data_IF_352562450427
#
_entry.id   IF_352562450427
#
_cell.length_a   1.000
_cell.length_b   1.000
_cell.length_c   1.000
_cell.angle_alpha   90.00
_cell.angle_beta   90.00
_cell.angle_gamma   90.00
#
_symmetry.space_group_name_H-M   'P 1'
#
loop_
_entity.id
_entity.type
_entity.pdbx_description
1 polymer ?
#
# COMPACT_ATOMS: atom_id res chain seq x y z
N UNK A 1 11.58 7.52 16.37
CA UNK A 1 10.87 6.17 15.86
C UNK A 1 10.89 5.07 16.60
N UNK A 2 9.71 4.63 17.25
CA UNK A 2 9.42 3.94 17.74
C UNK A 2 9.67 2.20 17.85
N UNK A 3 10.00 0.95 18.83
CA UNK A 3 10.72 -0.12 18.25
C UNK A 3 9.59 -0.58 17.58
N UNK A 4 8.53 -0.71 17.33
CA UNK A 4 7.66 -1.28 16.37
C UNK A 4 7.91 -0.86 15.07
N UNK A 5 8.86 0.41 14.92
CA UNK A 5 9.25 0.76 13.57
C UNK A 5 10.60 0.58 12.88
N UNK A 6 11.37 0.09 14.36
CA UNK A 6 12.54 -0.25 14.43
C UNK A 6 12.59 -1.97 13.76
N UNK A 7 11.42 -2.59 14.86
CA UNK A 7 11.58 -3.60 14.07
C UNK A 7 10.68 -4.19 12.69
N UNK A 8 9.67 -3.42 12.73
CA UNK A 8 9.31 -3.49 11.14
C UNK A 8 10.63 -3.08 10.09
N UNK A 9 11.22 -1.99 10.37
CA UNK A 9 12.13 -1.85 9.27
C UNK A 9 13.39 -2.99 9.30
N UNK A 10 13.46 -3.23 10.63
CA UNK A 10 14.80 -4.73 10.09
C UNK A 10 14.02 -6.21 9.93
N UNK A 11 12.81 -5.95 10.19
CA UNK A 11 12.39 -7.43 9.63
C UNK A 11 12.10 -8.42 11.20
N UNK A 12 12.49 -7.97 12.23
CA UNK A 12 12.10 -8.79 13.13
C UNK A 12 10.73 -9.21 13.68
N UNK A 13 10.64 -10.28 12.81
CA UNK A 13 8.96 -10.61 12.84
C UNK A 13 8.59 -11.18 14.55
N UNK A 14 9.48 -11.90 15.39
CA UNK A 14 8.98 -11.81 16.96
C UNK A 14 8.70 -11.07 17.64
N UNK A 15 9.69 -9.69 17.70
CA UNK A 15 9.80 -8.70 18.17
C UNK A 15 8.63 -7.81 17.75
N UNK A 16 8.44 -7.62 16.29
CA UNK A 16 6.77 -7.18 16.43
C UNK A 16 5.37 -7.65 16.71
N UNK A 17 5.66 -8.82 16.62
CA UNK A 17 4.31 -9.92 17.13
C UNK A 17 4.63 -9.70 19.09
N UNK A 18 5.47 -9.27 19.83
CA UNK A 18 5.66 -9.72 20.96
C UNK A 18 5.34 -7.97 20.90
N UNK A 19 5.68 -7.05 20.20
CA UNK A 19 4.83 -5.79 20.63
C UNK A 19 3.41 -5.05 20.31
N UNK A 20 3.24 -5.85 19.40
CA UNK A 20 1.71 -5.80 19.16
C UNK A 20 0.83 -7.07 19.64
N UNK A 21 1.61 -7.64 20.51
CA UNK A 21 0.35 -8.78 22.13
C UNK A 21 0.16 -7.49 22.80
N UNK A 22 0.81 -6.49 23.08
CA UNK A 22 0.75 -5.71 24.51
C UNK A 22 -0.50 -4.62 23.80
N UNK A 23 -1.88 -4.94 24.65
CA UNK A 23 -2.88 -3.97 24.24
C UNK A 23 -2.81 -2.75 24.65
N UNK A 24 -1.81 -1.59 24.73
CA UNK A 24 -1.13 -0.44 24.29
C UNK A 24 -0.62 0.11 22.77
N UNK A 25 -0.26 -1.32 22.00
CA UNK A 25 0.76 -0.83 21.17
C UNK A 25 0.10 -0.05 19.86
N UNK A 26 0.12 0.99 19.45
CA UNK A 26 -0.71 1.59 18.23
C UNK A 26 -0.21 1.36 17.03
N UNK A 27 -0.28 0.64 16.50
CA UNK A 27 -0.20 0.46 14.82
C UNK A 27 0.57 1.09 14.10
N UNK A 28 -0.37 2.33 14.54
CA UNK A 28 -1.00 3.15 13.15
C UNK A 28 -0.22 4.54 13.77
N UNK A 29 0.28 4.43 15.00
CA UNK A 29 1.29 5.60 15.12
C UNK A 29 2.67 5.76 14.35
N UNK A 30 2.54 7.10 14.03
CA UNK A 30 3.63 7.61 12.95
C UNK A 30 4.55 7.84 13.70
N UNK A 31 5.89 7.78 12.86
CA UNK A 31 7.70 8.28 13.78
C UNK A 31 7.33 9.49 13.26
N UNK A 32 8.85 10.29 13.72
CA UNK A 32 8.93 12.04 13.79
C UNK A 32 9.15 12.40 12.23
N UNK A 33 9.37 10.87 10.98
CA UNK A 33 9.33 11.45 9.93
C UNK A 33 7.82 11.65 8.46
N UNK A 34 6.38 10.96 9.94
CA UNK A 34 5.42 11.07 9.81
C UNK A 34 5.14 9.59 9.19
N UNK A 35 6.09 8.67 8.94
CA UNK A 35 6.30 7.60 8.53
C UNK A 35 5.16 6.34 9.83
N UNK A 36 4.92 4.92 8.94
CA UNK A 36 3.75 4.28 9.75
C UNK A 36 4.74 3.10 9.64
N UNK A 37 4.62 1.87 11.07
CA UNK A 37 5.43 0.65 10.92
C UNK A 37 5.40 0.11 9.81
N UNK A 38 3.87 -0.21 9.15
CA UNK A 38 3.61 -0.73 7.53
C UNK A 38 4.42 -0.09 6.32
N UNK A 39 4.81 0.84 6.21
CA UNK A 39 5.69 1.38 4.92
C UNK A 39 7.03 1.17 5.59
N UNK A 40 7.55 0.75 6.55
CA UNK A 40 9.10 0.65 6.59
C UNK A 40 8.90 -1.19 6.32
N UNK A 41 8.46 -2.03 6.62
CA UNK A 41 8.36 -3.32 6.26
C UNK A 41 7.86 -3.15 4.89
N UNK A 42 7.12 -2.44 4.12
CA UNK A 42 7.04 -2.83 2.74
C UNK A 42 7.99 -2.20 2.07
N UNK A 43 8.53 -1.26 2.57
CA UNK A 43 9.76 -0.80 1.41
C UNK A 43 10.79 -1.66 1.62
N UNK A 44 11.41 -2.34 2.66
CA UNK A 44 12.79 -3.20 3.05
C UNK A 44 11.64 -5.14 2.59
N UNK A 45 10.69 -4.96 1.77
CA UNK A 45 10.43 -6.62 1.65
C UNK A 45 9.82 -7.51 2.82
N UNK A 46 9.40 -7.61 4.20
CA UNK A 46 9.14 -8.13 4.97
C UNK A 46 7.44 -8.00 5.10
N UNK A 47 7.55 -9.30 4.35
CA UNK A 47 6.07 -9.55 3.61
C UNK A 47 4.85 -10.08 5.20
N UNK A 48 5.45 -11.10 5.62
CA UNK A 48 5.41 -11.12 6.82
C UNK A 48 4.88 -10.39 7.96
N UNK A 49 5.92 -9.49 8.85
CA UNK A 49 5.39 -7.77 9.08
C UNK A 49 4.63 -7.11 8.70
N UNK A 50 4.32 -7.29 7.05
CA UNK A 50 3.32 -6.29 6.64
C UNK A 50 2.17 -7.17 6.86
N UNK A 51 1.73 -8.54 6.36
CA UNK A 51 0.18 -9.11 6.85
C UNK A 51 -0.12 -8.85 8.29
N UNK A 52 1.03 -9.02 9.12
CA UNK A 52 0.36 -8.97 10.58
C UNK A 52 0.62 -7.83 11.32
N UNK A 53 0.74 -6.39 10.50
CA UNK A 53 0.66 -5.29 10.81
C UNK A 53 -0.79 -4.94 10.54
N UNK A 54 -1.48 -5.33 9.18
CA UNK A 54 -2.68 -4.98 8.61
C UNK A 54 -3.41 -6.05 9.67
N UNK A 55 -3.33 -7.33 9.69
CA UNK A 55 -4.04 -7.98 10.29
C UNK A 55 -4.31 -7.35 11.62
N UNK A 56 -3.48 -6.23 12.29
CA UNK A 56 -3.85 -5.81 13.46
C UNK A 56 -4.32 -4.39 13.33
N UNK A 57 -4.60 -3.89 12.46
CA UNK A 57 -5.41 -3.03 11.61
C UNK A 57 -4.37 -1.58 11.42
N UNK A 58 -3.48 -2.05 10.94
CA UNK A 58 -2.96 -0.74 10.24
C UNK A 58 -3.35 -0.59 9.16
N UNK A 59 -3.48 1.07 9.19
CA UNK A 59 -4.46 1.55 7.97
C UNK A 59 -3.48 1.63 6.89
N UNK A 60 -4.13 0.84 5.60
CA UNK A 60 -3.41 0.16 4.56
C UNK A 60 -3.25 1.99 3.44
N UNK A 61 -4.06 2.69 4.04
CA UNK A 61 -4.05 3.91 3.22
C UNK A 61 -3.27 4.91 4.07
N UNK A 62 -2.42 4.61 4.89
CA UNK A 62 -2.07 5.88 5.87
C UNK A 62 -1.30 6.81 4.94
N UNK A 63 -1.07 7.66 5.44
CA UNK A 63 -0.62 8.82 3.86
C UNK A 63 0.51 9.68 5.21
N UNK A 64 1.36 9.88 4.78
CA UNK A 64 2.93 10.19 5.19
C UNK A 64 3.99 9.76 5.13
N UNK A 65 5.37 10.23 5.70
CA UNK A 65 6.28 9.97 5.62
C UNK A 65 7.27 10.00 3.94
N UNK A 66 8.06 9.66 3.83
CA UNK A 66 9.04 9.38 2.53
C UNK A 66 8.58 8.97 1.13
N UNK A 67 7.34 8.28 1.65
CA UNK A 67 7.09 6.96 0.27
C UNK A 67 5.58 7.65 0.20
N UNK A 68 4.91 8.47 0.87
CA UNK A 68 3.85 8.61 0.88
C UNK A 68 2.91 7.59 1.45
N UNK A 69 2.69 6.89 1.02
CA UNK A 69 1.56 5.37 1.70
C UNK A 69 2.97 4.06 1.69
N UNK A 70 2.09 3.04 2.09
CA UNK A 70 2.64 1.71 2.27
C UNK A 70 3.05 1.44 0.63
N UNK A 71 1.80 1.38 -0.07
CA UNK A 71 2.34 0.90 -1.56
C UNK A 71 2.98 1.44 -2.35
N UNK A 72 3.43 2.57 -2.28
CA UNK A 72 4.33 3.45 -3.04
C UNK A 72 5.86 3.22 -2.38
N UNK A 73 5.43 2.91 -0.90
CA UNK A 73 6.89 1.90 -0.09
C UNK A 73 7.08 0.71 -0.61
N UNK A 74 6.55 0.03 -0.86
CA UNK A 74 6.55 -1.59 -1.93
C UNK A 74 6.67 -1.59 -3.13
N UNK A 75 6.43 -0.40 -3.43
CA UNK A 75 6.71 -0.38 -5.09
C UNK A 75 8.35 0.32 -5.62
N UNK A 76 8.37 1.43 -4.49
CA UNK A 76 9.88 1.78 -4.70
C UNK A 76 10.88 1.00 -4.09
N UNK A 77 10.58 -0.20 -3.60
CA UNK A 77 11.29 -1.47 -3.29
C UNK A 77 11.47 -2.46 -4.21
N UNK A 78 10.29 -2.57 -4.91
CA UNK A 78 10.28 -3.71 -5.94
C UNK A 78 9.98 -5.02 -5.06
N UNK A 79 8.63 -4.40 -4.39
CA UNK A 79 8.08 -6.35 -3.27
C UNK A 79 7.07 -6.44 -3.94
N UNK A 80 7.36 -7.21 -5.14
CA UNK A 80 5.73 -7.52 -5.65
C UNK A 80 4.54 -8.00 -5.17
N UNK A 81 5.18 -9.04 -3.87
CA UNK A 81 4.03 -9.95 -3.22
C UNK A 81 3.50 -9.01 -2.22
N UNK A 82 4.24 -7.69 -1.85
CA UNK A 82 3.99 -7.02 -0.40
C UNK A 82 3.00 -6.30 -1.48
N UNK A 83 2.86 -5.54 -2.86
CA UNK A 83 2.51 -4.80 -3.36
C UNK A 83 1.02 -5.22 -3.87
N UNK A 84 0.94 -7.10 -4.00
CA UNK A 84 0.21 -7.15 -4.10
C UNK A 84 -1.18 -7.39 -3.09
N UNK A 85 -0.62 -7.75 -2.33
CA UNK A 85 -1.25 -7.86 -0.76
C UNK A 85 -2.05 -6.55 0.02
N UNK A 86 -0.95 -5.64 -0.64
CA UNK A 86 -1.53 -4.12 0.18
C UNK A 86 -2.79 -4.08 -1.25
N UNK A 87 -2.99 -4.21 -2.39
CA UNK A 87 -3.86 -3.87 -3.31
C UNK A 87 -5.01 -4.99 -3.06
N UNK A 88 -4.73 -6.02 -2.56
CA UNK A 88 -6.07 -6.69 -2.16
C UNK A 88 -6.60 -6.60 -0.80
N UNK A 89 -5.56 -5.75 -0.17
CA UNK A 89 -6.56 -5.32 1.50
C UNK A 89 -7.05 -3.75 1.19
N UNK A 90 -7.28 -3.70 -0.18
CA UNK A 90 -7.67 -2.03 -0.78
C UNK A 90 -6.66 -0.70 -0.53
N UNK A 91 -5.58 -0.97 -0.90
CA UNK A 91 -4.90 -0.03 -0.88
C UNK A 91 -5.18 1.19 -2.40
N UNK A 92 -5.24 2.47 -2.18
CA UNK A 92 -5.84 3.42 -3.30
C UNK A 92 -4.00 3.74 -3.98
N UNK A 93 -4.83 2.88 -5.46
CA UNK A 93 -3.34 2.68 -6.52
C UNK A 93 -3.25 4.03 -6.98
N UNK A 94 -3.79 4.72 -6.84
CA UNK A 94 -4.24 6.03 -7.51
C UNK A 94 -3.51 7.09 -6.34
N UNK A 95 -3.41 6.71 -5.09
CA UNK A 95 -2.77 7.27 -3.97
C UNK A 95 -1.65 8.78 -4.47
N UNK A 96 -1.82 10.16 -4.35
CA UNK A 96 -0.93 10.84 -4.67
C UNK A 96 0.26 11.09 -3.34
N UNK A 97 1.25 11.21 -2.98
CA UNK A 97 2.33 11.59 -1.97
C UNK A 97 3.62 11.30 -2.62
N UNK A 98 4.37 11.21 -1.22
CA UNK A 98 6.07 10.72 -1.67
C UNK A 98 6.95 11.62 -2.38
N UNK A 99 7.81 11.21 -2.65
CA UNK A 99 8.68 11.41 -3.91
C UNK A 99 8.57 11.06 -5.05
N UNK A 100 8.00 10.24 -5.62
CA UNK A 100 7.77 9.81 -6.71
C UNK A 100 6.21 10.11 -7.09
N UNK A 101 5.44 10.80 -6.39
CA UNK A 101 4.14 11.05 -6.99
C UNK A 101 3.33 10.14 -6.76
N UNK A 102 2.94 8.48 -6.81
CA UNK A 102 2.51 7.74 -6.81
C UNK A 102 3.31 6.26 -7.20
N UNK A 103 2.86 5.12 -6.63
CA UNK A 103 3.04 3.95 -7.26
C UNK A 103 3.56 3.58 -8.32
N UNK A 104 3.04 3.78 -9.46
CA UNK A 104 3.29 3.48 -10.75
C UNK A 104 4.43 4.46 -11.26
N UNK A 105 4.87 5.47 -10.49
CA UNK A 105 5.96 6.49 -11.12
C UNK A 105 7.03 5.72 -10.23
N UNK A 106 6.86 5.53 -8.72
CA UNK A 106 7.59 4.58 -7.94
C UNK A 106 8.01 3.47 -8.10
N UNK A 107 7.19 2.36 -9.05
CA UNK A 107 7.68 1.34 -10.04
C UNK A 107 8.13 1.33 -10.84
N UNK A 108 8.20 2.93 -12.13
CA UNK A 108 9.07 2.56 -13.19
C UNK A 108 10.18 3.46 -12.51
N UNK A 109 10.07 4.40 -12.16
CA UNK A 109 11.84 4.76 -11.38
C UNK A 109 12.71 3.60 -11.10
N UNK A 110 11.97 2.73 -10.41
CA UNK A 110 12.79 1.27 -9.99
C UNK A 110 13.21 0.46 -11.47
N UNK A 111 12.70 0.61 -12.25
CA UNK A 111 12.60 -0.31 -13.26
C UNK A 111 11.82 -1.73 -12.46
N UNK A 112 10.89 -1.61 -12.04
CA UNK A 112 10.35 -3.22 -11.55
C UNK A 112 8.83 -3.15 -12.59
N UNK A 113 9.12 -3.97 -13.93
CA UNK A 113 8.18 -4.26 -14.60
C UNK A 113 7.10 -4.91 -14.42
N UNK A 114 7.16 -5.83 -13.06
CA UNK A 114 6.34 -6.51 -12.70
C UNK A 114 4.95 -5.99 -11.83
N UNK A 115 5.49 -4.87 -10.98
CA UNK A 115 4.70 -4.69 -10.54
C UNK A 115 4.25 -3.37 -11.17
N UNK A 116 4.97 -2.54 -12.34
CA UNK A 116 3.86 -2.36 -13.13
C UNK A 116 3.12 -2.30 -13.99
N UNK A 117 3.14 -3.98 -14.08
CA UNK A 117 1.81 -4.64 -15.04
C UNK A 117 0.81 -5.13 -13.79
N UNK A 118 1.22 -5.18 -12.50
CA UNK A 118 0.17 -5.52 -11.68
C UNK A 118 -0.61 -4.03 -11.37
N UNK A 119 0.34 -3.37 -10.84
CA UNK A 119 -0.57 -1.87 -10.84
C UNK A 119 -1.66 -1.24 -11.94
N UNK A 120 -1.16 -1.18 -13.30
CA UNK A 120 -2.00 -1.14 -14.10
C UNK A 120 -3.22 -1.88 -14.18
N UNK A 121 -3.03 -3.59 -14.28
CA UNK A 121 -4.20 -4.46 -13.77
C UNK A 121 -5.40 -4.32 -12.73
N UNK A 122 -4.64 -3.67 -11.92
CA UNK A 122 -5.64 -3.07 -10.72
C UNK A 122 -6.17 -1.66 -11.07
N UNK A 123 -5.52 -0.64 -11.85
CA UNK A 123 -6.20 0.71 -12.24
C UNK A 123 -7.07 0.10 -13.30
N UNK A 124 -7.86 -1.03 -14.27
CA UNK A 124 -8.44 -1.00 -15.69
C UNK A 124 -9.73 -2.00 -14.83
N UNK A 125 -9.69 -2.32 -13.42
CA UNK A 125 -11.04 -2.90 -13.04
C UNK A 125 -12.01 -1.91 -12.54
N UNK A 126 -11.52 -0.03 -12.51
CA UNK A 126 -11.73 0.26 -11.49
C UNK A 126 -12.58 1.69 -12.51
N UNK A 127 -12.13 1.51 -13.77
CA UNK A 127 -12.92 2.07 -14.90
C UNK A 127 -13.87 1.76 -15.27
N UNK A 128 -14.05 0.23 -15.14
CA UNK A 128 -15.33 -0.50 -16.10
C UNK A 128 -16.52 -0.34 -15.28
N UNK A 129 -16.67 -0.16 -14.24
CA UNK A 129 -17.99 0.27 -13.40
C UNK A 129 -18.51 0.86 -13.50
N UNK A 130 -17.72 2.35 -14.22
CA UNK A 130 -17.94 3.14 -14.31
C UNK A 130 -18.70 3.77 -15.55
N UNK A 131 -19.37 2.71 -16.58
CA UNK A 131 -19.98 2.98 -17.85
C UNK A 131 -21.84 3.37 -17.21
N UNK A 132 -22.16 4.43 -17.64
CA UNK A 132 -23.63 4.01 -17.38
C UNK A 132 -24.28 3.71 -18.44
N UNK A 133 -25.29 3.25 -18.05
CA UNK A 133 -26.08 2.01 -18.84
C UNK A 133 -26.88 2.57 -20.17
N UNK A 134 -26.74 2.10 -21.29
CA UNK A 134 -26.70 2.43 -22.46
C UNK A 134 -28.23 2.80 -22.51
N UNK A 135 -28.13 4.15 -22.70
CA UNK A 135 -29.14 4.90 -23.07
C UNK A 135 -30.50 4.21 -23.97
N UNK A 136 -31.40 4.05 -23.76
CA UNK A 136 -32.60 3.16 -24.42
C UNK A 136 -32.88 4.10 -25.97
N UNK A 137 -32.17 4.14 -26.97
CA UNK A 137 -32.58 5.14 -28.07
C UNK A 137 -34.52 5.12 -28.12
N UNK A 138 -34.67 6.92 -28.21
CA UNK A 138 -36.23 6.60 -28.73
C UNK A 138 -36.04 5.59 -29.57
N UNK A 139 -37.39 4.93 -29.87
CA UNK A 139 -38.15 4.47 -31.24
C UNK A 139 -38.49 5.60 -32.07
N UNK A 140 -37.67 5.94 -32.98
CA UNK A 140 -38.44 6.77 -34.01
C UNK A 140 -39.75 6.33 -34.31
N UNK A 141 -40.86 6.75 -34.48
CA UNK A 141 -42.05 6.12 -34.68
C UNK A 141 -42.16 6.66 -35.59
N UNK A 142 -41.94 6.07 -37.24
CA UNK A 142 -42.50 6.42 -38.49
C UNK A 142 -43.96 7.08 -38.73
#
# INVERSE_FOLDING_TARGET
MSALHLAALNGHEQEVHAILSVDKSDVNRPDGTKSYPVMWASSNGHDRIVELLLERGANVNAQGGLYGNALQAACSGGHDKIAQMLLERGADVNAQGGEDGNALQAARRGGYHHIVKLLQGHQFADQSTSQPPPSKRPKVST
#
